data_IF_997183018932
#
_entry.id   IF_997183018932
#
_cell.length_a   1.000
_cell.length_b   1.000
_cell.length_c   1.000
_cell.angle_alpha   90.00
_cell.angle_beta   90.00
_cell.angle_gamma   90.00
#
_symmetry.space_group_name_H-M   'P 1'
#
loop_
_entity.id
_entity.type
_entity.pdbx_description
1 polymer ?
#
# COMPACT_ATOMS: atom_id res chain seq x y z
N UNK A 1 3.21 15.37 7.13
CA UNK A 1 3.29 15.19 6.00
C UNK A 1 2.31 14.20 5.87
N UNK A 2 1.01 14.71 4.97
CA UNK A 2 -0.49 13.56 5.46
C UNK A 2 0.19 13.24 4.28
N UNK A 3 0.33 11.71 4.14
CA UNK A 3 0.06 11.00 2.96
C UNK A 3 -1.14 10.66 2.46
N UNK A 4 -2.00 11.36 1.69
CA UNK A 4 -3.73 11.15 1.24
C UNK A 4 -3.34 10.13 -0.08
N UNK A 5 -2.80 9.03 0.53
CA UNK A 5 -3.05 7.74 -0.47
C UNK A 5 -5.11 8.28 -0.75
N UNK A 6 -5.53 8.99 -1.58
CA UNK A 6 -6.71 8.92 -2.00
C UNK A 6 -6.98 7.69 -3.22
N UNK A 7 -7.22 6.81 -2.34
CA UNK A 7 -7.27 5.51 -3.62
C UNK A 7 -8.62 5.78 -4.50
N UNK A 8 -8.65 6.82 -5.57
CA UNK A 8 -9.46 7.24 -6.75
C UNK A 8 -10.03 5.75 -7.09
N UNK A 9 -11.30 5.65 -7.44
CA UNK A 9 -11.86 4.90 -7.66
C UNK A 9 -11.56 4.40 -9.07
N UNK A 10 -11.52 2.81 -9.74
CA UNK A 10 -11.57 2.69 -10.94
C UNK A 10 -12.61 3.73 -11.68
N UNK A 11 -13.53 3.72 -11.38
CA UNK A 11 -14.69 4.82 -12.28
C UNK A 11 -14.51 6.48 -12.36
N UNK A 12 -13.27 6.48 -11.70
CA UNK A 12 -13.18 7.76 -11.16
C UNK A 12 -11.71 7.87 -12.22
N UNK A 13 -11.04 6.99 -12.34
CA UNK A 13 -10.09 7.11 -13.71
C UNK A 13 -10.46 7.25 -14.96
N UNK A 14 -11.96 6.95 -15.01
CA UNK A 14 -11.92 7.53 -16.65
C UNK A 14 -12.23 8.78 -16.64
N UNK A 15 -12.46 9.54 -16.08
CA UNK A 15 -12.85 10.80 -15.97
C UNK A 15 -11.79 11.82 -15.46
N UNK A 16 -10.31 11.13 -15.40
CA UNK A 16 -9.80 12.03 -14.47
C UNK A 16 -8.20 12.80 -15.57
N UNK A 17 -8.50 12.64 -17.04
CA UNK A 17 -7.77 13.40 -17.72
C UNK A 17 -8.41 14.39 -19.01
N UNK A 18 -7.98 15.32 -18.84
CA UNK A 18 -9.06 16.20 -19.83
C UNK A 18 -7.60 17.13 -20.97
N UNK A 19 -7.97 17.48 -22.13
CA UNK A 19 -6.88 18.30 -23.22
C UNK A 19 -7.42 20.08 -22.37
N UNK A 20 -6.02 20.35 -22.54
CA UNK A 20 -6.15 21.55 -22.33
C UNK A 20 -7.08 22.51 -23.03
N UNK A 21 -7.14 22.36 -24.25
CA UNK A 21 -7.88 23.40 -24.44
C UNK A 21 -9.53 23.51 -23.88
N UNK A 22 -9.42 22.19 -23.32
CA UNK A 22 -11.20 22.05 -22.80
C UNK A 22 -11.48 22.34 -21.21
N UNK A 23 -10.03 22.27 -20.59
CA UNK A 23 -9.65 22.91 -19.40
C UNK A 23 -10.11 24.38 -19.79
N UNK A 24 -9.65 25.17 -20.71
CA UNK A 24 -9.39 26.73 -20.90
C UNK A 24 -10.69 26.96 -20.99
N UNK A 25 -11.95 26.75 -21.97
CA UNK A 25 -13.27 27.05 -22.27
C UNK A 25 -14.29 26.33 -21.13
N UNK A 26 -13.65 25.39 -20.10
CA UNK A 26 -14.71 25.51 -18.67
C UNK A 26 -13.92 26.47 -18.18
N UNK A 27 -12.58 26.90 -17.83
CA UNK A 27 -12.25 28.22 -17.00
C UNK A 27 -12.88 29.77 -17.77
N UNK A 28 -12.78 30.13 -18.99
CA UNK A 28 -13.67 30.99 -19.42
C UNK A 28 -14.94 30.78 -19.20
N UNK A 29 -15.78 29.83 -19.25
CA UNK A 29 -17.32 29.66 -19.18
C UNK A 29 -17.41 30.22 -17.57
N UNK A 30 -16.85 29.61 -16.65
CA UNK A 30 -16.97 29.49 -15.11
C UNK A 30 -16.32 31.00 -14.95
N UNK A 31 -15.77 31.44 -15.60
CA UNK A 31 -15.52 33.18 -15.27
C UNK A 31 -16.34 34.24 -15.80
N UNK A 32 -17.34 33.66 -16.92
CA UNK A 32 -18.23 34.46 -17.69
C UNK A 32 -19.50 34.29 -16.40
N UNK A 33 -20.08 32.91 -15.75
CA UNK A 33 -21.17 32.96 -14.94
C UNK A 33 -20.43 33.56 -13.43
N UNK A 34 -19.48 33.35 -13.29
CA UNK A 34 -19.14 34.49 -11.95
C UNK A 34 -19.17 36.05 -12.52
N UNK A 35 -18.80 36.44 -13.12
CA UNK A 35 -18.70 37.88 -13.40
C UNK A 35 -20.46 38.07 -13.67
N UNK A 36 -21.08 37.41 -14.20
CA UNK A 36 -22.81 38.04 -14.41
C UNK A 36 -23.18 37.29 -12.71
N UNK A 37 -22.72 36.82 -12.12
CA UNK A 37 -23.14 36.90 -10.68
C UNK A 37 -22.50 37.71 -9.97
N UNK A 38 -21.27 38.05 -10.23
CA UNK A 38 -20.77 39.48 -9.34
C UNK A 38 -21.65 40.83 -9.78
N UNK A 39 -22.41 40.83 -10.91
CA UNK A 39 -22.99 42.32 -11.31
C UNK A 39 -24.43 41.88 -11.53
N UNK A 40 -25.01 41.20 -10.44
CA UNK A 40 -26.47 41.23 -10.07
C UNK A 40 -26.34 41.76 -8.76
N UNK A 41 -27.68 42.69 -8.67
CA UNK A 41 -27.96 43.30 -7.25
C UNK A 41 -28.42 42.22 -6.62
N UNK A 42 -27.71 41.74 -5.29
CA UNK A 42 -28.67 40.60 -4.61
C UNK A 42 -29.54 41.32 -3.64
N UNK A 43 -30.89 40.42 -3.63
CA UNK A 43 -31.97 40.70 -2.63
C UNK A 43 -31.51 39.55 -0.89
N UNK A 44 -30.38 39.49 -0.53
CA UNK A 44 -30.37 38.89 0.35
C UNK A 44 -29.45 37.53 0.14
N UNK A 45 -28.77 36.85 1.20
CA UNK A 45 -27.87 35.85 0.93
C UNK A 45 -28.30 34.32 0.21
N UNK A 46 -29.77 34.17 0.69
CA UNK A 46 -30.52 32.80 0.41
C UNK A 46 -30.42 33.00 -1.17
N UNK A 47 -30.48 33.87 -1.80
CA UNK A 47 -30.71 34.11 -3.11
C UNK A 47 -29.09 34.12 -3.98
N UNK A 48 -28.27 34.29 -3.44
CA UNK A 48 -26.91 34.20 -3.91
C UNK A 48 -26.92 32.45 -3.37
N UNK A 49 -26.77 32.26 -2.23
CA UNK A 49 -26.46 30.53 -2.31
C UNK A 49 -27.39 29.53 -3.78
N UNK A 50 -28.76 30.13 -3.78
CA UNK A 50 -29.34 29.52 -4.56
C UNK A 50 -28.40 29.49 -6.11
N UNK A 51 -28.00 30.59 -6.37
CA UNK A 51 -27.22 30.67 -7.72
C UNK A 51 -25.79 30.34 -7.87
N UNK A 52 -25.28 30.25 -6.58
CA UNK A 52 -23.93 29.58 -6.82
C UNK A 52 -24.32 28.13 -6.63
N UNK A 53 -25.24 27.30 -6.13
CA UNK A 53 -25.68 26.18 -6.21
C UNK A 53 -26.16 25.66 -7.62
N UNK A 54 -26.49 26.56 -8.17
CA UNK A 54 -27.29 26.51 -10.04
C UNK A 54 -25.77 26.61 -10.38
N UNK A 55 -24.70 27.48 -10.46
CA UNK A 55 -23.55 27.50 -11.30
C UNK A 55 -22.72 26.26 -10.80
N UNK A 56 -22.79 25.69 -9.56
CA UNK A 56 -22.33 24.25 -9.30
C UNK A 56 -22.38 23.52 -9.82
N UNK A 57 -23.63 22.77 -10.20
CA UNK A 57 -24.81 22.25 -10.30
C UNK A 57 -24.47 22.13 -12.12
N UNK A 58 -24.77 22.82 -12.84
CA UNK A 58 -24.15 23.28 -14.27
C UNK A 58 -22.71 23.23 -14.60
N UNK A 59 -21.97 23.15 -13.88
CA UNK A 59 -20.52 22.76 -14.00
C UNK A 59 -20.13 21.70 -13.74
N UNK A 60 -20.89 20.96 -12.68
CA UNK A 60 -20.65 19.66 -12.47
C UNK A 60 -21.03 18.77 -13.82
N UNK A 61 -22.14 19.11 -14.76
CA UNK A 61 -22.25 18.34 -15.71
C UNK A 61 -21.61 18.86 -16.54
N UNK A 62 -21.39 19.91 -17.08
CA UNK A 62 -20.49 20.43 -18.47
C UNK A 62 -18.89 19.66 -18.00
N UNK A 63 -18.66 19.35 -16.95
CA UNK A 63 -17.77 18.51 -16.24
C UNK A 63 -17.26 17.04 -16.94
N UNK A 64 -18.90 16.63 -16.67
CA UNK A 64 -19.32 15.28 -16.64
C UNK A 64 -19.10 15.08 -18.39
N UNK A 65 -19.62 15.72 -19.13
CA UNK A 65 -20.17 16.19 -20.66
C UNK A 65 -18.85 15.63 -21.20
N UNK A 66 -17.36 16.98 -21.04
CA UNK A 66 -16.09 17.39 -21.81
C UNK A 66 -15.49 15.74 -21.33
N UNK A 67 -15.46 15.72 -19.91
CA UNK A 67 -14.60 14.37 -19.78
C UNK A 67 -15.03 12.81 -20.44
N UNK A 68 -16.60 13.16 -20.46
CA UNK A 68 -16.82 11.61 -21.21
C UNK A 68 -16.53 11.85 -23.04
N UNK A 69 -17.02 12.96 -23.46
CA UNK A 69 -16.29 12.85 -24.79
C UNK A 69 -14.94 12.98 -25.16
N UNK A 70 -14.24 13.48 -24.26
CA UNK A 70 -12.84 13.49 -24.44
C UNK A 70 -12.14 11.88 -23.97
N UNK A 71 -12.98 11.36 -23.29
CA UNK A 71 -12.65 9.61 -22.67
C UNK A 71 -12.67 9.04 -24.33
N UNK A 72 -13.84 9.17 -24.43
CA UNK A 72 -14.35 8.48 -25.85
C UNK A 72 -13.75 8.62 -27.15
N UNK A 73 -13.11 9.72 -27.14
CA UNK A 73 -12.25 9.77 -28.66
C UNK A 73 -10.34 9.60 -27.92
N UNK A 74 -10.54 9.59 -27.02
CA UNK A 74 -8.91 9.31 -26.40
C UNK A 74 -8.34 7.69 -25.62
N UNK A 75 -9.65 7.09 -25.64
CA UNK A 75 -9.15 5.59 -24.96
C UNK A 75 -10.34 4.92 -26.39
N UNK A 76 -10.34 5.03 -27.56
CA UNK A 76 -10.79 4.42 -28.83
C UNK A 76 -10.09 3.83 -29.62
N UNK A 77 -9.94 2.69 -30.16
CA UNK A 77 -8.95 1.43 -30.65
C UNK A 77 -8.44 2.60 -31.75
N UNK A 78 -8.92 3.39 -32.52
CA UNK A 78 -7.89 4.20 -33.63
C UNK A 78 -7.47 5.66 -32.77
N UNK A 79 -7.92 5.52 -31.72
CA UNK A 79 -7.26 7.15 -31.00
C UNK A 79 -6.88 7.99 -31.86
N UNK A 80 -7.95 9.27 -32.16
CA UNK A 80 -7.78 10.18 -33.01
C UNK A 80 -7.55 11.18 -32.19
N UNK A 81 -7.23 11.92 -31.12
CA UNK A 81 -6.97 13.05 -30.56
C UNK A 81 -5.82 13.75 -30.94
N UNK A 82 -5.89 15.24 -31.42
CA UNK A 82 -4.74 15.57 -31.74
C UNK A 82 -4.38 16.29 -30.76
N UNK A 83 -2.70 16.41 -31.42
CA UNK A 83 -1.34 16.72 -30.21
C UNK A 83 -1.67 17.66 -29.46
N UNK A 84 -2.84 18.60 -29.08
CA UNK A 84 -3.35 19.62 -27.99
C UNK A 84 -2.82 18.57 -26.81
N UNK A 85 -2.04 19.36 -25.58
CA UNK A 85 -1.70 18.94 -23.82
C UNK A 85 -2.68 18.78 -23.43
N UNK A 86 -2.49 17.16 -22.87
CA UNK A 86 -3.42 16.45 -21.62
C UNK A 86 -3.11 17.48 -20.42
N UNK A 87 -4.28 17.74 -19.93
CA UNK A 87 -4.08 17.68 -17.68
C UNK A 87 -4.40 16.42 -17.34
N UNK A 88 -3.99 16.05 -16.56
CA UNK A 88 -4.06 15.18 -15.54
C UNK A 88 -5.18 15.75 -14.47
N UNK A 89 -6.47 16.20 -14.43
CA UNK A 89 -7.64 16.86 -13.75
C UNK A 89 -7.03 16.45 -12.24
N UNK A 90 -6.39 15.61 -11.40
CA UNK A 90 -5.97 15.05 -9.96
C UNK A 90 -4.43 15.93 -9.84
N UNK A 91 -3.68 15.80 -10.64
CA UNK A 91 -2.65 16.34 -10.21
C UNK A 91 -2.11 17.75 -10.92
N UNK A 92 -3.29 18.47 -11.43
CA UNK A 92 -2.51 19.68 -12.61
C UNK A 92 -1.18 19.09 -13.49
N UNK A 93 -0.92 18.29 -13.61
CA UNK A 93 0.57 17.89 -13.98
C UNK A 93 0.04 17.42 -15.94
N UNK A 94 0.38 18.08 -16.89
CA UNK A 94 0.57 17.89 -18.40
C UNK A 94 1.33 16.50 -18.72
N UNK A 95 0.64 15.84 -19.21
CA UNK A 95 0.59 14.77 -19.94
C UNK A 95 0.52 14.65 -21.70
N UNK A 96 2.13 14.36 -22.40
CA UNK A 96 2.14 14.40 -23.47
C UNK A 96 1.88 13.35 -24.02
N UNK A 97 0.60 12.17 -23.63
CA UNK A 97 0.46 11.30 -24.39
C UNK A 97 -1.24 11.55 -25.11
N UNK A 98 -0.96 11.41 -26.04
CA UNK A 98 -2.49 11.56 -27.21
C UNK A 98 -3.44 10.59 -26.54
N UNK A 99 -2.98 9.28 -26.49
CA UNK A 99 -3.75 8.04 -26.43
C UNK A 99 -3.45 7.47 -25.26
N UNK A 100 -4.54 6.92 -24.47
CA UNK A 100 -5.30 6.30 -23.58
C UNK A 100 -4.89 5.05 -23.48
N UNK A 101 -4.74 3.88 -22.55
CA UNK A 101 -5.24 2.29 -22.76
C UNK A 101 -5.62 1.91 -21.28
N UNK A 102 -5.96 0.63 -20.98
CA UNK A 102 -6.02 0.28 -19.69
C UNK A 102 -6.93 1.20 -18.53
N UNK A 103 -6.03 1.13 -17.35
CA UNK A 103 -7.04 2.07 -16.11
C UNK A 103 -7.46 3.36 -16.47
N UNK A 104 -7.23 3.71 -17.38
CA UNK A 104 -7.43 5.76 -17.76
C UNK A 104 -9.15 5.04 -18.62
N UNK A 105 -9.07 4.26 -19.37
CA UNK A 105 -10.62 3.73 -20.34
C UNK A 105 -11.10 2.78 -20.23
N UNK A 106 -11.16 2.49 -18.55
CA UNK A 106 -11.92 1.34 -18.16
C UNK A 106 -11.60 -0.41 -18.42
N UNK A 107 -10.77 -0.29 -19.04
CA UNK A 107 -10.55 -1.46 -20.12
C UNK A 107 -9.66 -3.05 -18.62
N UNK A 108 -9.28 -2.02 -17.75
CA UNK A 108 -9.08 -3.13 -16.79
C UNK A 108 -10.13 -3.29 -16.04
N UNK A 109 -10.21 -5.02 -16.15
CA UNK A 109 -11.41 -5.46 -15.43
C UNK A 109 -11.49 -5.12 -13.79
N UNK A 110 -12.20 -4.97 -13.37
CA UNK A 110 -11.53 -3.98 -11.71
C UNK A 110 -11.53 -5.54 -10.70
N UNK A 111 -12.29 -6.15 -11.19
CA UNK A 111 -12.52 -8.23 -10.73
C UNK A 111 -10.33 -8.14 -10.85
N UNK A 112 -9.62 -8.26 -11.89
CA UNK A 112 -8.45 -8.62 -11.93
C UNK A 112 -7.52 -7.82 -11.57
N UNK A 113 -7.54 -6.62 -11.36
CA UNK A 113 -6.95 -5.75 -10.71
C UNK A 113 -7.32 -5.67 -9.12
N UNK A 114 -8.67 -6.10 -8.58
CA UNK A 114 -8.78 -6.62 -7.18
C UNK A 114 -8.21 -7.93 -6.83
N UNK A 115 -8.26 -8.61 -7.85
CA UNK A 115 -7.95 -10.26 -7.46
C UNK A 115 -6.14 -10.29 -7.35
N UNK A 116 -5.55 -9.43 -8.40
CA UNK A 116 -4.02 -8.95 -7.94
C UNK A 116 -3.95 -8.37 -6.38
N UNK A 117 -4.53 -7.50 -6.04
CA UNK A 117 -4.28 -6.67 -4.74
C UNK A 117 -4.60 -8.13 -3.96
N UNK A 118 -5.60 -8.95 -3.92
CA UNK A 118 -6.00 -9.95 -3.01
C UNK A 118 -4.53 -11.01 -2.95
N UNK A 119 -4.33 -11.29 -3.94
CA UNK A 119 -3.02 -12.44 -4.41
C UNK A 119 -2.31 -11.46 -3.81
N UNK A 120 -2.04 -9.96 -3.74
CA UNK A 120 0.19 -9.89 -3.35
C UNK A 120 -0.28 -10.36 -1.95
N UNK A 121 -1.74 -9.52 -1.22
CA UNK A 121 -1.93 -9.62 0.26
C UNK A 121 -1.47 -10.80 1.06
N UNK A 122 -2.26 -11.94 0.34
CA UNK A 122 -1.91 -13.19 0.80
C UNK A 122 -0.58 -13.55 0.82
N UNK A 123 0.26 -13.60 -0.62
CA UNK A 123 1.93 -13.96 -0.67
C UNK A 123 2.49 -13.12 0.69
N UNK A 124 2.29 -11.90 1.02
CA UNK A 124 2.91 -11.01 1.99
C UNK A 124 2.48 -11.69 3.59
N UNK A 125 1.26 -11.87 3.72
CA UNK A 125 1.07 -12.69 4.86
C UNK A 125 1.70 -14.04 4.69
N UNK A 126 1.56 -14.75 4.01
CA UNK A 126 2.08 -16.15 3.68
C UNK A 126 3.50 -15.99 4.38
N UNK A 127 4.36 -15.40 3.32
CA UNK A 127 5.71 -14.53 4.10
C UNK A 127 6.32 -14.67 5.43
N UNK A 128 5.45 -13.52 5.66
CA UNK A 128 5.61 -12.88 7.29
C UNK A 128 5.12 -14.36 7.91
N UNK A 129 4.29 -15.03 7.92
CA UNK A 129 4.18 -16.06 8.58
C UNK A 129 5.28 -17.73 8.40
N UNK A 130 5.87 -17.72 7.56
CA UNK A 130 7.02 -18.55 7.20
C UNK A 130 8.01 -17.73 7.61
N UNK A 131 8.34 -16.60 7.69
CA UNK A 131 9.86 -16.26 8.15
C UNK A 131 9.61 -15.51 9.81
N UNK A 132 8.37 -15.48 9.70
CA UNK A 132 8.06 -15.52 11.95
C UNK A 132 8.84 -16.77 12.29
N UNK A 133 7.81 -17.67 11.67
CA UNK A 133 7.92 -18.92 12.19
C UNK A 133 8.92 -19.59 12.02
N UNK A 134 10.56 -19.35 11.14
CA UNK A 134 11.49 -19.83 11.20
C UNK A 134 12.34 -19.18 11.85
N UNK A 135 11.93 -17.76 12.27
CA UNK A 135 12.90 -17.26 13.31
C UNK A 135 12.58 -17.70 14.70
N UNK A 136 11.51 -18.06 15.53
CA UNK A 136 10.91 -18.34 16.14
C UNK A 136 11.75 -20.04 16.06
N UNK A 137 11.32 -20.94 15.60
CA UNK A 137 12.56 -22.30 15.61
C UNK A 137 13.89 -22.06 15.66
N UNK A 138 14.20 -21.04 15.17
CA UNK A 138 15.57 -20.92 15.24
C UNK A 138 16.11 -20.54 16.69
N UNK A 139 15.51 -19.22 16.85
CA UNK A 139 15.56 -19.02 18.28
C UNK A 139 15.25 -20.12 19.22
N UNK A 140 14.24 -21.07 19.70
CA UNK A 140 14.17 -22.41 20.12
C UNK A 140 15.04 -23.34 20.34
N UNK A 141 15.32 -23.62 18.65
CA UNK A 141 16.42 -24.70 18.29
C UNK A 141 17.76 -23.62 19.41
N UNK A 142 18.08 -22.41 19.40
CA UNK A 142 19.63 -22.00 20.15
C UNK A 142 19.46 -22.26 21.67
N UNK A 143 18.10 -21.94 22.04
CA UNK A 143 18.19 -21.52 23.21
C UNK A 143 18.09 -23.23 23.54
N UNK A 144 17.58 -24.37 23.37
CA UNK A 144 17.29 -25.38 23.74
C UNK A 144 19.08 -26.14 23.55
N UNK A 145 19.38 -25.91 22.35
CA UNK A 145 21.27 -26.44 22.68
C UNK A 145 21.94 -26.07 23.44
N UNK A 146 21.49 -24.78 24.19
CA UNK A 146 22.80 -23.68 25.25
C UNK A 146 21.98 -24.49 26.50
N UNK A 147 20.85 -24.88 26.54
CA UNK A 147 20.15 -25.51 27.95
C UNK A 147 20.75 -27.00 27.89
N UNK A 148 20.88 -27.67 26.61
CA UNK A 148 21.41 -29.05 26.63
C UNK A 148 23.09 -29.39 27.01
N UNK A 149 23.72 -27.90 26.15
CA UNK A 149 25.33 -28.09 27.10
C UNK A 149 26.05 -28.04 28.22
N UNK A 150 24.74 -26.65 28.74
CA UNK A 150 24.64 -27.05 30.34
C UNK A 150 24.71 -27.91 30.61
N UNK A 151 23.60 -28.61 30.87
CA UNK A 151 22.85 -30.19 31.43
C UNK A 151 24.00 -31.03 31.30
N UNK A 152 24.54 -31.17 29.84
CA UNK A 152 25.60 -32.25 29.92
C UNK A 152 27.21 -31.71 30.57
N UNK A 153 27.43 -30.33 30.76
CA UNK A 153 28.51 -29.87 31.59
C UNK A 153 28.03 -30.63 33.35
N UNK A 154 27.00 -30.27 33.52
CA UNK A 154 27.11 -30.51 34.68
C UNK A 154 26.96 -31.94 35.55
N UNK A 155 26.31 -32.42 34.32
CA UNK A 155 26.33 -34.50 34.53
C UNK A 155 27.98 -34.85 34.33
N UNK A 156 28.73 -34.11 33.18
CA UNK A 156 30.19 -34.79 33.49
C UNK A 156 30.91 -33.96 34.23
N UNK A 157 30.80 -33.38 35.22
CA UNK A 157 31.15 -32.75 36.50
C UNK A 157 30.79 -33.78 37.41
N UNK A 158 29.63 -34.24 37.44
CA UNK A 158 29.27 -34.90 38.69
C UNK A 158 29.74 -36.40 38.66
N UNK A 159 29.42 -36.61 37.16
CA UNK A 159 30.09 -38.01 36.99
C UNK A 159 31.81 -38.34 37.63
N UNK A 160 32.50 -36.99 37.27
CA UNK A 160 33.93 -37.29 37.42
C UNK A 160 34.39 -37.08 39.08
N UNK A 161 33.53 -36.24 39.15
CA UNK A 161 33.73 -36.34 41.14
C UNK A 161 33.21 -37.68 41.97
N UNK A 162 31.80 -38.00 41.30
CA UNK A 162 31.35 -39.58 41.66
C UNK A 162 32.83 -40.84 41.70
N UNK A 163 33.37 -40.57 40.31
CA UNK A 163 34.78 -41.61 39.76
C UNK A 163 36.08 -41.10 40.99
N UNK A 164 35.83 -39.73 40.96
CA UNK A 164 37.09 -39.58 41.84
C UNK A 164 36.87 -39.87 43.37
N UNK A 165 35.81 -39.66 44.00
CA UNK A 165 35.00 -40.61 45.59
C UNK A 165 35.38 -41.89 45.44
N UNK A 166 35.05 -42.58 44.42
CA UNK A 166 35.10 -44.22 44.36
C UNK A 166 36.43 -44.87 44.62
N UNK A 167 37.28 -43.69 43.37
CA UNK A 167 38.61 -44.05 43.64
C UNK A 167 39.49 -43.88 45.34
N UNK A 168 39.41 -42.74 45.56
CA UNK A 168 39.81 -42.10 46.74
C UNK A 168 39.31 -43.60 47.92
N UNK A 169 38.53 -43.69 47.99
CA UNK A 169 37.66 -45.03 48.73
C UNK A 169 38.41 -46.38 48.74
N UNK A 170 38.85 -46.61 47.53
CA UNK A 170 39.28 -47.91 47.13
C UNK A 170 40.99 -47.65 47.25
N UNK A 171 41.76 -46.52 47.35
CA UNK A 171 42.84 -46.05 47.38
C UNK A 171 43.18 -46.31 49.38
N UNK A 172 41.95 -45.82 50.25
CA UNK A 172 41.71 -45.86 51.27
C UNK A 172 42.23 -47.35 52.35
N UNK A 173 41.07 -48.09 51.21
CA UNK A 173 41.03 -49.43 51.66
C UNK A 173 42.09 -50.17 50.92
N UNK A 174 42.62 -50.12 50.01
CA UNK A 174 44.19 -50.70 49.48
C UNK A 174 45.47 -50.30 50.84
N UNK A 175 45.44 -49.01 51.33
CA UNK A 175 46.05 -48.14 52.09
C UNK A 175 45.96 -49.28 53.99
N UNK A 176 44.51 -49.62 53.92
CA UNK A 176 44.41 -50.15 55.21
C UNK A 176 44.85 -51.85 55.21
N UNK A 177 44.39 -52.47 53.96
CA UNK A 177 44.66 -53.68 53.53
C UNK A 177 46.00 -54.24 53.80
N UNK A 178 47.46 -53.14 53.34
CA UNK A 178 49.00 -53.36 53.48
C UNK A 178 49.16 -52.64 54.85
N UNK A 179 48.57 -52.23 55.54
CA UNK A 179 48.71 -51.91 56.90
C UNK A 179 48.49 -53.09 57.88
N UNK A 180 48.19 -54.23 57.74
CA UNK A 180 48.56 -55.41 58.66
C UNK A 180 49.80 -55.79 58.29
N UNK A 181 50.46 -55.11 58.64
CA UNK A 181 51.54 -56.17 59.88
C UNK A 181 52.38 -55.57 60.89
#
# INVERSE_FOLDING_TARGET
MIRLSIKVSHRDKTLRVLAVDDVIKLRIWLKNELYKLGNETWKGAFIFQGKLLNVRLNLESKLKEMLKNFSDVACSEDCVVTESPILDCWTCLRINSPCFRGEYCGEENPKKAENREIALFLILLTEVVILGSALILFHICVLHRRKMKAIRRSLKKYLEKKLEELMGMTDEKAKDDLGIR
#
